data_IF_724181952440
#
_entry.id   IF_724181952440
#
_cell.length_a   1.000
_cell.length_b   1.000
_cell.length_c   1.000
_cell.angle_alpha   90.00
_cell.angle_beta   90.00
_cell.angle_gamma   90.00
#
_symmetry.space_group_name_H-M   'P 1'
#
loop_
_entity.id
_entity.type
_entity.pdbx_description
1 polymer ?
#
# COMPACT_ATOMS: atom_id res chain seq x y z
N UNK A 1 11.83 26.08 6.32
CA UNK A 1 10.63 26.51 7.36
C UNK A 1 10.67 25.53 8.47
N UNK A 2 10.90 25.73 9.47
CA UNK A 2 10.92 25.07 11.01
C UNK A 2 9.44 24.30 11.14
N UNK A 3 9.41 23.00 11.24
CA UNK A 3 8.66 22.20 11.73
C UNK A 3 7.91 22.54 13.21
N UNK A 4 6.48 22.76 12.72
CA UNK A 4 6.10 23.35 14.35
C UNK A 4 5.61 22.21 14.86
N UNK A 5 6.68 22.23 16.24
CA UNK A 5 6.17 22.10 17.49
C UNK A 5 4.99 21.33 17.88
N UNK A 6 5.06 19.64 17.92
CA UNK A 6 3.61 18.83 18.25
C UNK A 6 3.51 17.81 17.85
N UNK A 7 4.09 17.39 16.98
CA UNK A 7 3.97 15.83 16.46
C UNK A 7 5.24 14.89 17.19
N UNK A 8 5.15 14.29 18.14
CA UNK A 8 6.01 12.93 18.43
C UNK A 8 6.12 12.08 17.63
N UNK A 9 7.29 11.81 16.87
CA UNK A 9 6.87 10.95 15.72
C UNK A 9 7.51 9.93 16.86
N UNK A 10 7.51 8.66 16.71
CA UNK A 10 7.89 7.31 17.41
C UNK A 10 7.77 6.11 16.45
N UNK A 11 9.02 5.42 16.87
CA UNK A 11 9.19 4.35 15.42
C UNK A 11 9.35 3.43 16.96
N UNK A 12 8.47 1.60 16.54
CA UNK A 12 8.58 0.85 17.03
C UNK A 12 8.32 -0.78 16.43
N UNK A 13 9.06 -1.47 17.30
CA UNK A 13 8.69 -3.37 16.38
C UNK A 13 7.27 -3.21 16.74
N UNK A 14 6.34 -4.30 16.06
CA UNK A 14 4.68 -4.08 15.98
C UNK A 14 4.71 -5.95 15.85
N UNK A 15 4.38 -6.42 16.94
CA UNK A 15 3.52 -7.76 16.86
C UNK A 15 2.77 -8.51 15.89
N UNK A 16 2.91 -9.60 15.44
CA UNK A 16 1.97 -10.27 14.17
C UNK A 16 0.58 -9.93 14.86
N UNK A 17 0.29 -9.84 15.77
CA UNK A 17 -1.76 -9.70 16.24
C UNK A 17 -1.41 -8.45 15.98
N UNK A 18 -0.93 -7.21 16.22
CA UNK A 18 -1.44 -6.03 15.64
C UNK A 18 -1.46 -6.13 14.42
N UNK A 19 -0.51 -6.55 13.34
CA UNK A 19 -0.67 -6.40 12.03
C UNK A 19 -1.26 -6.70 11.67
N UNK A 20 -1.72 -8.39 12.04
CA UNK A 20 -2.73 -9.05 11.03
C UNK A 20 -4.53 -8.09 10.76
N UNK A 21 -4.85 -8.16 12.10
CA UNK A 21 -5.80 -7.65 11.35
C UNK A 21 -6.27 -5.85 10.51
N UNK A 22 -5.11 -5.39 10.37
CA UNK A 22 -4.90 -4.21 9.38
C UNK A 22 -4.51 -4.83 7.87
N UNK A 23 -3.70 -5.95 7.77
CA UNK A 23 -3.39 -6.27 6.72
C UNK A 23 -4.43 -7.17 6.20
N UNK A 24 -5.55 -8.06 7.29
CA UNK A 24 -7.00 -8.11 6.47
C UNK A 24 -7.87 -7.54 6.24
N UNK A 25 -7.77 -6.27 6.69
CA UNK A 25 -9.00 -5.00 5.95
C UNK A 25 -8.23 -5.11 4.20
N UNK A 26 -7.18 -5.08 4.27
CA UNK A 26 -6.66 -4.82 2.81
C UNK A 26 -6.86 -6.09 1.90
N UNK A 27 -6.46 -7.41 2.57
CA UNK A 27 -6.67 -8.66 1.95
C UNK A 27 -7.97 -9.17 1.04
N UNK A 28 -8.93 -8.98 2.26
CA UNK A 28 -10.18 -8.97 2.01
C UNK A 28 -10.99 -7.80 0.91
N UNK A 29 -10.72 -6.70 0.81
CA UNK A 29 -10.89 -5.34 -0.17
C UNK A 29 -10.18 -6.31 -1.70
N UNK A 30 -9.15 -6.74 -1.40
CA UNK A 30 -8.69 -7.26 -3.01
C UNK A 30 -8.87 -8.83 -3.29
N UNK A 31 -9.13 -9.58 -2.06
CA UNK A 31 -9.54 -11.07 -2.78
C UNK A 31 -8.65 -11.71 -2.49
N UNK A 32 -7.43 -11.81 -1.20
CA UNK A 32 -6.50 -12.61 -1.16
C UNK A 32 -6.03 -13.03 0.41
N UNK A 33 -7.44 -13.40 1.02
CA UNK A 33 -7.41 -13.00 2.60
C UNK A 33 -6.52 -14.76 2.64
N UNK A 34 -6.96 -15.46 2.08
CA UNK A 34 -5.95 -16.91 2.13
C UNK A 34 -4.61 -16.78 2.25
N UNK A 35 -4.02 -16.36 1.42
CA UNK A 35 -2.44 -15.84 1.45
C UNK A 35 -1.88 -15.15 2.52
N UNK A 36 -2.47 -14.45 3.53
CA UNK A 36 -2.66 -13.71 4.82
C UNK A 36 -1.36 -14.04 5.52
N UNK A 37 -1.66 -15.04 5.77
CA UNK A 37 -0.62 -16.54 6.96
C UNK A 37 0.69 -16.19 6.04
N UNK A 38 0.50 -17.04 4.90
CA UNK A 38 2.12 -17.23 3.86
C UNK A 38 2.62 -15.45 3.81
N UNK A 39 1.91 -14.68 3.95
CA UNK A 39 2.50 -13.63 3.62
C UNK A 39 3.02 -12.75 4.81
N UNK A 40 2.60 -12.92 6.40
CA UNK A 40 3.14 -12.69 7.57
C UNK A 40 4.35 -13.53 7.61
N UNK A 41 4.69 -14.78 7.24
CA UNK A 41 5.81 -15.36 7.69
C UNK A 41 7.25 -14.94 7.21
N UNK A 42 8.26 -15.17 8.35
CA UNK A 42 9.25 -14.39 7.89
C UNK A 42 9.44 -13.26 7.82
N UNK A 43 8.73 -12.61 8.42
CA UNK A 43 8.95 -10.71 8.26
C UNK A 43 8.85 -9.84 9.88
N UNK A 44 9.39 -8.90 9.58
CA UNK A 44 9.19 -7.94 10.91
C UNK A 44 8.65 -6.90 10.49
N UNK A 45 7.75 -6.35 11.33
CA UNK A 45 6.82 -5.16 11.19
C UNK A 45 7.01 -4.32 12.08
N UNK A 46 6.86 -2.76 11.43
CA UNK A 46 7.39 -1.77 12.21
C UNK A 46 6.44 -0.57 12.22
N UNK A 47 6.12 -0.02 12.69
CA UNK A 47 5.40 1.25 12.67
C UNK A 47 5.88 2.52 13.13
N UNK A 48 5.53 3.71 12.11
CA UNK A 48 5.75 4.64 12.74
C UNK A 48 4.34 5.83 12.97
N UNK A 49 4.48 6.09 14.31
CA UNK A 49 3.35 7.33 14.58
C UNK A 49 3.72 8.40 14.37
N UNK A 50 2.68 9.10 13.67
CA UNK A 50 3.17 10.50 13.45
C UNK A 50 1.95 11.21 13.23
N UNK A 51 1.12 12.62 12.39
CA UNK A 51 0.77 12.51 11.68
C UNK A 51 -0.60 11.90 11.21
N UNK A 52 0.22 10.67 10.43
CA UNK A 52 -0.60 9.33 9.90
C UNK A 52 0.73 8.42 10.74
N UNK A 53 -0.22 7.15 10.61
CA UNK A 53 0.65 6.29 11.28
C UNK A 53 0.70 5.22 9.87
N UNK A 54 1.95 4.78 10.07
CA UNK A 54 2.65 3.83 8.84
C UNK A 54 3.20 2.75 9.14
N UNK A 55 2.33 1.62 8.82
CA UNK A 55 3.17 0.10 9.15
C UNK A 55 4.21 0.29 7.82
N UNK A 56 5.37 -0.55 8.27
CA UNK A 56 6.56 -0.76 7.47
C UNK A 56 6.75 -2.63 7.57
N UNK A 57 7.89 -3.36 6.75
CA UNK A 57 7.58 -4.24 6.53
C UNK A 57 9.23 -4.57 6.30
N UNK A 58 9.89 -5.68 6.82
CA UNK A 58 11.54 -6.09 6.08
C UNK A 58 10.62 -7.33 6.08
N UNK A 59 11.46 -7.80 4.58
CA UNK A 59 11.61 -9.26 4.44
C UNK A 59 12.74 -9.63 4.84
N UNK A 60 12.88 -10.76 5.52
CA UNK A 60 13.92 -11.79 6.27
C UNK A 60 14.57 -11.42 7.09
N UNK A 61 13.92 -12.04 7.93
CA UNK A 61 15.11 -11.52 9.69
C UNK A 61 16.65 -11.90 9.68
N UNK A 62 16.85 -11.71 8.38
CA UNK A 62 18.36 -11.42 8.38
C UNK A 62 18.82 -10.18 9.01
N UNK A 63 18.45 -9.35 9.32
CA UNK A 63 18.25 -7.67 10.12
C UNK A 63 18.45 -8.28 11.33
N UNK A 64 19.32 -8.05 12.67
CA UNK A 64 19.08 -8.08 13.79
C UNK A 64 18.66 -6.99 14.57
N UNK A 65 16.88 -7.52 14.91
CA UNK A 65 15.98 -6.49 14.99
C UNK A 65 16.31 -5.40 16.18
N UNK A 66 17.23 -6.15 16.89
CA UNK A 66 17.78 -5.41 18.73
C UNK A 66 18.63 -3.71 18.05
N UNK A 67 19.48 -4.72 17.04
CA UNK A 67 20.62 -3.34 16.67
C UNK A 67 19.69 -2.35 15.73
N UNK A 68 18.75 -2.59 15.17
CA UNK A 68 18.05 -1.61 13.98
C UNK A 68 17.05 -0.86 15.00
N UNK A 69 16.45 -1.11 15.99
CA UNK A 69 16.27 -0.01 16.84
C UNK A 69 17.03 0.40 17.45
N UNK A 70 18.37 -0.29 18.34
CA UNK A 70 18.68 0.55 18.74
C UNK A 70 19.34 1.78 18.04
N UNK A 71 19.90 1.92 16.88
CA UNK A 71 19.91 2.47 15.22
C UNK A 71 18.96 3.87 15.27
N UNK A 72 17.99 3.13 15.09
CA UNK A 72 16.53 4.15 14.92
C UNK A 72 16.70 5.07 16.38
N UNK A 73 16.38 4.68 17.06
CA UNK A 73 16.12 5.21 18.30
C UNK A 73 17.61 6.64 19.04
N UNK A 74 18.64 6.11 18.79
CA UNK A 74 20.23 6.50 18.34
C UNK A 74 19.60 8.10 17.06
N UNK A 75 19.20 7.81 16.38
CA UNK A 75 18.59 8.67 15.49
C UNK A 75 17.66 9.40 15.72
N UNK A 76 16.51 9.05 16.43
CA UNK A 76 14.95 9.91 16.92
C UNK A 76 16.09 10.66 17.83
N UNK A 77 16.82 10.17 19.05
CA UNK A 77 17.35 11.06 20.12
C UNK A 77 18.14 12.23 19.71
N UNK A 78 19.19 12.03 18.71
CA UNK A 78 19.57 13.07 17.97
C UNK A 78 18.71 14.14 16.67
N UNK A 79 17.36 13.67 17.54
CA UNK A 79 16.42 14.98 16.38
C UNK A 79 16.48 14.48 14.60
N UNK A 80 17.07 13.38 14.26
CA UNK A 80 16.56 12.89 12.97
C UNK A 80 15.55 11.49 12.94
N UNK A 81 14.61 12.06 11.61
CA UNK A 81 13.50 11.16 11.71
C UNK A 81 13.73 10.50 10.74
N UNK A 82 14.21 8.74 10.60
CA UNK A 82 13.99 8.08 9.33
C UNK A 82 12.61 8.27 8.57
N UNK A 83 12.50 8.50 7.29
CA UNK A 83 11.33 8.80 6.99
C UNK A 83 10.71 7.37 6.47
N UNK A 84 11.66 6.21 6.37
CA UNK A 84 11.37 4.48 6.00
C UNK A 84 12.04 3.78 6.90
N UNK A 85 11.72 2.66 7.23
CA UNK A 85 12.55 1.57 7.34
C UNK A 85 11.98 0.54 6.45
N UNK A 86 12.79 0.01 5.71
CA UNK A 86 11.72 -1.23 4.56
C UNK A 86 10.79 -1.19 3.66
N UNK A 87 9.86 -1.54 3.52
CA UNK A 87 9.01 -1.55 2.80
C UNK A 87 7.51 -0.78 2.95
N UNK A 88 7.24 0.49 3.38
CA UNK A 88 5.98 0.45 3.61
C UNK A 88 4.55 -0.13 3.29
N UNK A 89 3.59 -0.28 3.77
CA UNK A 89 2.97 -1.45 3.31
C UNK A 89 1.47 -0.59 3.83
N UNK A 90 1.04 0.11 4.93
CA UNK A 90 -0.22 0.01 4.95
C UNK A 90 0.03 1.62 5.69
N UNK A 91 -1.08 2.65 5.48
CA UNK A 91 -0.55 3.66 5.62
C UNK A 91 -2.47 3.82 6.74
N UNK A 92 -2.68 4.32 7.69
CA UNK A 92 -4.01 4.26 8.43
C UNK A 92 -3.84 5.65 9.55
N UNK A 93 -5.42 6.02 9.70
CA UNK A 93 -5.11 6.34 11.03
C UNK A 93 -7.07 5.98 11.85
N UNK A 94 -7.56 6.94 12.09
CA UNK A 94 -9.01 6.08 13.19
C UNK A 94 -9.86 6.02 12.03
N UNK A 95 -9.64 6.12 10.80
CA UNK A 95 -10.59 6.98 9.97
C UNK A 95 -10.52 5.40 9.05
N UNK A 96 -9.12 5.35 8.17
CA UNK A 96 -9.39 4.35 7.19
C UNK A 96 -7.50 3.79 6.85
N UNK A 97 -8.18 2.69 6.83
CA UNK A 97 -6.58 1.53 6.57
C UNK A 97 -6.91 1.70 4.80
N UNK A 98 -5.57 2.42 4.37
CA UNK A 98 -5.07 2.04 2.98
C UNK A 98 -3.59 1.63 2.62
N UNK A 99 -3.61 0.90 1.56
CA UNK A 99 -2.26 0.52 1.37
C UNK A 99 -1.70 1.21 0.43
N UNK A 100 -0.13 1.21 0.90
CA UNK A 100 0.78 2.41 0.09
C UNK A 100 0.85 1.38 -0.93
N UNK A 101 1.36 2.84 -2.52
CA UNK A 101 1.77 1.99 -3.67
C UNK A 101 3.11 0.93 -3.47
N UNK A 102 3.71 1.28 -2.97
CA UNK A 102 4.94 0.11 -2.33
C UNK A 102 4.16 -1.44 -2.46
N UNK A 103 3.25 -1.18 -1.65
CA UNK A 103 2.63 -2.44 -1.25
C UNK A 103 1.62 -3.24 -2.56
N UNK A 104 1.57 -2.75 -3.59
CA UNK A 104 0.92 -2.62 -5.20
C UNK A 104 1.40 -4.10 -5.54
N UNK A 105 2.95 -3.63 -5.80
CA UNK A 105 3.55 -5.23 -6.44
C UNK A 105 3.12 -6.60 -5.50
N UNK A 106 2.97 -6.12 -3.79
CA UNK A 106 3.23 -7.77 -3.62
C UNK A 106 1.43 -8.23 -3.81
N UNK A 107 0.49 -7.27 -3.19
CA UNK A 107 -0.89 -6.97 -3.81
C UNK A 107 -1.05 -8.04 -5.27
N UNK A 108 -0.36 -7.31 -6.17
CA UNK A 108 -0.34 -7.88 -7.37
C UNK A 108 -0.04 -9.00 -7.54
N UNK A 109 0.75 -9.63 -7.07
CA UNK A 109 1.51 -10.97 -7.57
C UNK A 109 0.32 -12.20 -6.41
N UNK A 110 -0.33 -11.78 -4.81
CA UNK A 110 -1.75 -12.42 -4.64
C UNK A 110 -2.63 -12.60 -4.71
N UNK A 111 -3.12 -11.59 -5.21
CA UNK A 111 -4.55 -10.89 -5.32
C UNK A 111 -5.51 -11.53 -6.42
N UNK A 112 -6.80 -11.70 -6.07
CA UNK A 112 -7.57 -12.42 -7.19
C UNK A 112 -8.49 -10.88 -8.12
N UNK A 113 -8.73 -10.35 -7.10
CA UNK A 113 -9.35 -8.69 -7.73
C UNK A 113 -8.73 -7.83 -8.51
N UNK A 114 -8.12 -8.29 -9.53
CA UNK A 114 -7.25 -7.80 -10.52
C UNK A 114 -7.58 -7.77 -11.72
N UNK A 115 -7.46 -6.00 -12.42
CA UNK A 115 -7.96 -5.98 -13.58
C UNK A 115 -6.59 -5.09 -14.78
N UNK A 116 -6.35 -6.75 -15.24
CA UNK A 116 -5.13 -6.47 -16.48
C UNK A 116 -6.11 -5.99 -17.59
N UNK A 117 -4.37 -4.77 -17.76
CA UNK A 117 -4.85 -3.21 -18.79
C UNK A 117 -3.83 -3.33 -19.95
N UNK A 118 -4.04 -4.21 -21.17
CA UNK A 118 -2.94 -4.38 -22.18
C UNK A 118 -2.65 -3.13 -22.90
N UNK A 119 -3.88 -1.66 -23.01
CA UNK A 119 -4.12 -0.76 -24.38
C UNK A 119 -3.29 0.40 -23.25
N UNK A 120 -1.77 0.39 -23.95
CA UNK A 120 -0.82 2.21 -23.24
C UNK A 120 -1.74 2.97 -22.77
N UNK A 121 -2.99 3.40 -23.72
CA UNK A 121 -3.09 4.78 -23.73
C UNK A 121 -4.75 4.28 -22.85
N UNK A 122 -5.11 3.86 -22.41
CA UNK A 122 -5.87 3.79 -20.94
C UNK A 122 -4.60 3.06 -19.96
N UNK A 123 -3.96 2.66 -19.85
CA UNK A 123 -2.41 2.91 -18.69
C UNK A 123 -2.14 4.58 -18.73
N UNK A 124 -2.01 5.16 -19.56
CA UNK A 124 -1.67 6.83 -19.50
C UNK A 124 -2.96 7.53 -18.74
N UNK A 125 -4.22 7.18 -19.09
CA UNK A 125 -5.37 7.86 -18.36
C UNK A 125 -5.70 7.57 -17.07
N UNK A 126 -5.17 6.28 -16.89
CA UNK A 126 -5.18 5.65 -15.24
C UNK A 126 -4.01 6.21 -14.31
N UNK A 127 -2.99 6.29 -14.73
CA UNK A 127 -1.84 6.96 -14.36
C UNK A 127 -2.04 8.52 -14.00
N UNK A 128 -2.23 9.25 -15.05
CA UNK A 128 -3.06 10.84 -15.16
C UNK A 128 -4.65 10.85 -14.57
N UNK A 129 -4.88 9.87 -13.38
CA UNK A 129 -5.81 10.08 -12.74
C UNK A 129 -7.00 10.04 -12.99
N UNK A 130 -7.22 9.63 -14.64
CA UNK A 130 -8.36 9.97 -15.24
C UNK A 130 -9.46 8.28 -15.28
N UNK A 131 -10.55 8.33 -15.20
CA UNK A 131 -11.48 7.21 -15.08
C UNK A 131 -11.31 6.85 -16.81
N UNK A 132 -11.63 5.40 -16.61
CA UNK A 132 -11.55 4.07 -18.34
C UNK A 132 -12.86 3.85 -17.85
N UNK A 133 -13.40 3.39 -19.26
CA UNK A 133 -14.68 2.55 -19.26
C UNK A 133 -14.19 1.53 -19.86
N UNK A 134 -14.87 -0.19 -19.01
CA UNK A 134 -14.53 -1.33 -19.46
C UNK A 134 -16.12 -1.79 -19.80
N UNK A 135 -15.98 -3.07 -20.79
CA UNK A 135 -17.06 -3.41 -21.46
C UNK A 135 -17.03 -5.01 -20.90
N UNK A 136 -16.74 -5.26 -19.83
CA UNK A 136 -16.67 -6.82 -18.88
C UNK A 136 -17.22 -6.69 -18.25
N UNK A 137 -17.77 -8.08 -17.40
CA UNK A 137 -18.17 -8.07 -16.13
C UNK A 137 -17.14 -8.37 -14.70
N UNK A 138 -17.49 -6.94 -13.86
CA UNK A 138 -16.73 -7.07 -12.89
C UNK A 138 -17.48 -6.99 -11.59
N UNK A 139 -17.08 -8.05 -10.53
CA UNK A 139 -18.03 -8.25 -9.32
C UNK A 139 -17.37 -7.83 -8.08
N UNK A 140 -16.29 -7.15 -8.18
CA UNK A 140 -15.20 -6.09 -6.99
C UNK A 140 -15.35 -4.79 -7.58
N UNK A 141 -15.48 -4.27 -6.07
CA UNK A 141 -15.83 -2.82 -6.16
C UNK A 141 -14.45 -2.19 -6.27
N UNK A 142 -13.07 -2.74 -5.47
CA UNK A 142 -11.98 -2.53 -5.36
C UNK A 142 -11.19 -3.60 -6.33
N UNK A 143 -10.05 -2.75 -6.97
CA UNK A 143 -9.11 -3.12 -8.12
C UNK A 143 -8.43 -3.10 -7.94
N UNK A 144 -7.13 -4.24 -8.25
CA UNK A 144 -5.93 -3.63 -8.75
C UNK A 144 -5.45 -4.05 -9.94
N UNK A 145 -5.60 -2.53 -10.69
CA UNK A 145 -4.53 -2.54 -11.70
C UNK A 145 -3.35 -2.92 -11.95
N UNK A 146 -3.74 -3.99 -13.19
CA UNK A 146 -1.93 -4.43 -13.51
C UNK A 146 -1.73 -4.65 -15.53
N UNK A 147 -0.31 -4.33 -15.72
CA UNK A 147 -0.46 -4.53 -16.95
C UNK A 147 -0.05 -6.06 -17.42
N UNK A 148 0.32 -6.01 -18.50
CA UNK A 148 0.43 -7.55 -19.08
C UNK A 148 0.99 -8.20 -18.41
N UNK A 149 2.63 -7.97 -17.58
CA UNK A 149 3.38 -8.37 -17.20
C UNK A 149 3.10 -8.84 -15.80
N UNK A 150 1.91 -8.51 -15.37
CA UNK A 150 1.43 -8.25 -13.99
C UNK A 150 2.26 -6.90 -13.11
N UNK A 151 2.61 -6.51 -13.27
CA UNK A 151 3.49 -5.40 -12.74
C UNK A 151 1.76 -4.42 -11.99
N UNK A 152 2.00 -3.98 -10.78
CA UNK A 152 1.11 -2.54 -10.35
C UNK A 152 1.17 -1.68 -11.05
N UNK A 153 0.10 -1.32 -11.50
CA UNK A 153 -0.06 0.30 -12.06
C UNK A 153 -0.88 1.42 -11.13
N UNK A 154 -2.29 0.47 -10.27
CA UNK A 154 -3.05 1.58 -9.62
C UNK A 154 -3.48 0.49 -8.58
N UNK A 155 -4.40 1.38 -7.65
CA UNK A 155 -5.95 1.42 -7.09
C UNK A 155 -6.52 1.51 -7.48
N UNK A 156 -7.70 1.14 -7.91
CA UNK A 156 -9.12 1.84 -8.39
C UNK A 156 -10.11 1.03 -7.86
N UNK A 157 -11.47 2.15 -7.74
CA UNK A 157 -12.83 1.59 -7.44
C UNK A 157 -13.56 1.53 -9.18
N UNK A 158 -14.52 -0.04 -8.86
CA UNK A 158 -14.97 0.03 -10.18
C UNK A 158 -16.76 0.64 -9.89
N UNK A 159 -17.82 0.52 -10.71
CA UNK A 159 -18.49 1.51 -10.15
C UNK A 159 -18.95 1.15 -11.92
N UNK A 160 -20.62 0.35 -11.41
CA UNK A 160 -21.18 -0.18 -12.75
C UNK A 160 -22.33 1.28 -13.48
N UNK A 161 -21.73 2.09 -14.57
CA UNK A 161 -22.61 2.94 -14.82
C UNK A 161 -23.80 2.55 -15.42
N UNK A 162 -24.10 1.49 -16.58
CA UNK A 162 -25.39 1.00 -17.29
C UNK A 162 -24.63 -0.73 -17.20
N UNK A 163 -25.96 -1.14 -18.11
CA UNK A 163 -25.69 -2.71 -17.91
C UNK A 163 -24.69 -3.09 -19.19
N UNK A 164 -23.78 -3.95 -18.15
CA UNK A 164 -22.47 -4.13 -18.90
C UNK A 164 -21.30 -3.32 -19.15
N UNK A 165 -21.29 -2.10 -18.81
CA UNK A 165 -20.11 -1.06 -18.56
C UNK A 165 -20.43 -0.12 -17.14
N UNK A 166 -18.77 -0.78 -16.80
CA UNK A 166 -18.48 -0.32 -16.10
C UNK A 166 -17.11 0.37 -15.97
N UNK A 167 -17.60 1.68 -14.98
CA UNK A 167 -16.36 2.62 -14.85
C UNK A 167 -15.07 2.39 -14.05
N UNK A 168 -13.96 2.47 -14.06
CA UNK A 168 -13.00 2.19 -13.34
C UNK A 168 -11.94 3.42 -13.12
N UNK A 169 -12.38 4.03 -11.73
CA UNK A 169 -12.09 5.34 -11.13
C UNK A 169 -10.39 5.34 -10.35
N UNK A 170 -9.66 5.50 -10.91
CA UNK A 170 -8.11 5.43 -10.49
C UNK A 170 -8.08 6.14 -8.90
N UNK A 171 -7.72 5.20 -7.95
CA UNK A 171 -7.92 5.87 -6.42
C UNK A 171 -6.41 6.45 -6.07
N UNK A 172 -5.38 5.34 -6.55
CA UNK A 172 -3.86 6.01 -6.40
C UNK A 172 -2.90 5.06 -7.35
N UNK A 173 -2.32 5.77 -8.06
CA UNK A 173 -1.16 4.87 -9.01
C UNK A 173 -0.15 5.57 -8.77
N UNK A 174 0.68 4.64 -10.08
CA UNK A 174 2.17 4.62 -10.27
C UNK A 174 2.65 6.38 -10.61
N UNK A 175 2.13 6.62 -11.48
CA UNK A 175 2.44 7.81 -12.29
C UNK A 175 2.30 8.82 -10.59
N UNK A 176 2.03 8.81 -9.21
CA UNK A 176 2.20 10.22 -8.86
C UNK A 176 3.55 10.13 -8.31
N UNK A 177 4.59 9.40 -8.66
CA UNK A 177 5.84 9.34 -8.26
C UNK A 177 6.44 9.92 -9.50
N UNK A 178 5.61 10.46 -10.61
CA UNK A 178 6.18 10.51 -12.06
C UNK A 178 6.16 12.43 -12.38
N UNK A 179 4.63 12.46 -11.36
CA UNK A 179 4.43 13.55 -10.83
C UNK A 179 4.98 15.14 -10.19
N UNK A 180 6.19 14.59 -9.87
CA UNK A 180 6.73 15.15 -8.40
C UNK A 180 5.93 14.26 -7.18
N UNK A 181 6.05 13.31 -6.82
CA UNK A 181 5.44 12.91 -5.84
C UNK A 181 5.65 13.62 -4.47
N UNK A 182 4.90 14.12 -4.16
CA UNK A 182 5.17 15.25 -3.09
C UNK A 182 4.67 16.92 -2.97
#
# INVERSE_FOLDING_TARGET
>A
MPFKEGIKMSFSKVGIDEVKPKLEVIFSRYGCVNKLSTFITNKSFYELKGKYNQLFMLANNSVNNDRLLEFLSGLLSKGFHPYSVGTPIIIYDRSEILPTLAFGRYLAEMCENKLVISDYNLIYKIIYKKPIYISSAYNYNDVIIVDKMNNFIAYAKVENRKRGVYEVIPVKDIGWYLRRGG
#
